data_IF_411970088068
#
_entry.id   IF_411970088068
#
_cell.length_a   1.000
_cell.length_b   1.000
_cell.length_c   1.000
_cell.angle_alpha   90.00
_cell.angle_beta   90.00
_cell.angle_gamma   90.00
#
_symmetry.space_group_name_H-M   'P 1'
#
loop_
_entity.id
_entity.type
_entity.pdbx_description
1 polymer ?
#
# COMPACT_ATOMS: atom_id res chain seq x y z
N UNK A 1 20.45 21.66 -45.62
CA UNK A 1 18.32 21.98 -45.20
C UNK A 1 17.99 21.43 -43.52
N UNK A 2 18.60 21.95 -43.00
CA UNK A 2 18.10 20.95 -41.70
C UNK A 2 16.82 20.87 -41.10
N UNK A 3 15.04 20.52 -42.07
CA UNK A 3 13.98 21.15 -40.98
C UNK A 3 14.16 20.31 -39.58
N UNK A 4 14.03 21.91 -38.96
CA UNK A 4 13.62 21.82 -37.52
C UNK A 4 12.38 21.16 -37.43
N UNK A 5 12.14 20.04 -36.92
CA UNK A 5 10.63 19.86 -36.56
C UNK A 5 10.41 20.69 -35.70
N UNK A 6 9.30 22.11 -35.94
CA UNK A 6 8.67 22.68 -34.71
C UNK A 6 8.18 21.50 -33.85
N UNK A 7 8.64 22.19 -32.64
CA UNK A 7 8.42 21.95 -31.53
C UNK A 7 6.37 22.07 -31.00
N UNK A 8 5.82 21.32 -31.26
CA UNK A 8 4.62 20.93 -31.05
C UNK A 8 4.68 21.11 -29.50
N UNK A 9 3.74 22.29 -28.86
CA UNK A 9 3.42 22.66 -27.32
C UNK A 9 2.60 21.33 -27.14
N UNK A 10 3.15 20.03 -26.52
CA UNK A 10 2.82 19.17 -25.89
C UNK A 10 2.71 19.52 -24.53
N UNK A 11 1.14 19.23 -24.19
CA UNK A 11 0.46 19.46 -22.74
C UNK A 11 1.72 18.82 -21.74
N UNK A 12 1.66 19.45 -20.57
CA UNK A 12 2.33 18.51 -19.26
C UNK A 12 2.10 17.43 -18.90
N UNK A 13 2.90 16.18 -18.67
CA UNK A 13 1.74 15.02 -18.68
C UNK A 13 2.01 15.28 -16.98
N UNK A 14 1.09 13.98 -16.39
CA UNK A 14 0.66 14.51 -14.60
C UNK A 14 1.77 13.42 -13.84
N UNK A 15 2.19 14.06 -13.26
CA UNK A 15 3.29 13.16 -12.37
C UNK A 15 2.70 13.44 -10.88
N UNK A 16 2.16 11.47 -10.68
CA UNK A 16 1.91 11.43 -9.14
C UNK A 16 3.14 10.88 -8.19
N UNK A 17 3.18 11.48 -7.18
CA UNK A 17 4.18 10.40 -6.14
C UNK A 17 3.73 10.21 -4.70
N UNK A 18 3.76 8.95 -4.61
CA UNK A 18 2.72 8.96 -2.90
C UNK A 18 4.55 8.49 -2.18
N UNK A 19 4.95 9.17 -1.25
CA UNK A 19 5.63 8.68 -0.31
C UNK A 19 5.20 8.40 0.78
N UNK A 20 4.73 7.01 0.96
CA UNK A 20 4.17 6.33 2.06
C UNK A 20 5.45 6.37 3.61
N UNK A 21 4.86 5.27 4.29
CA UNK A 21 5.77 5.19 5.51
C UNK A 21 6.99 4.34 5.27
N UNK A 22 6.42 2.99 4.24
CA UNK A 22 7.77 2.21 3.77
C UNK A 22 8.23 2.22 2.38
N UNK A 23 7.59 2.99 1.77
CA UNK A 23 7.69 3.03 0.03
C UNK A 23 7.30 4.58 -0.38
N UNK A 24 8.38 4.24 -1.74
CA UNK A 24 8.23 5.55 -3.13
C UNK A 24 7.39 5.30 -3.91
N UNK A 25 6.45 5.68 -4.79
CA UNK A 25 5.95 5.42 -5.74
C UNK A 25 5.79 6.49 -6.75
N UNK A 26 5.72 6.16 -8.39
CA UNK A 26 5.62 7.46 -9.07
C UNK A 26 4.93 6.91 -10.19
N UNK A 27 3.93 7.45 -10.28
CA UNK A 27 3.31 7.30 -11.71
C UNK A 27 3.49 8.46 -12.97
N UNK A 28 3.36 8.29 -14.22
CA UNK A 28 3.03 9.56 -15.02
C UNK A 28 2.41 9.37 -15.94
N UNK A 29 1.46 10.35 -15.70
CA UNK A 29 0.08 10.18 -17.13
C UNK A 29 0.08 10.90 -18.19
N UNK A 30 -0.76 10.56 -19.00
CA UNK A 30 -0.72 11.75 -20.43
C UNK A 30 -2.59 11.27 -20.25
N UNK A 31 -3.41 11.96 -19.85
CA UNK A 31 -4.70 11.84 -19.54
C UNK A 31 -5.02 10.40 -18.62
N UNK A 32 -5.59 9.81 -19.26
CA UNK A 32 -5.54 8.01 -18.03
C UNK A 32 -4.60 7.29 -18.69
N UNK A 33 -4.25 7.49 -19.37
CA UNK A 33 -2.92 7.09 -20.50
C UNK A 33 -1.38 6.48 -19.26
N UNK A 34 -1.07 5.85 -18.89
CA UNK A 34 -0.12 5.52 -18.19
C UNK A 34 1.14 5.11 -19.00
N UNK A 35 2.26 6.28 -18.77
CA UNK A 35 3.54 6.29 -19.43
C UNK A 35 4.34 5.80 -18.71
N UNK A 36 4.69 5.67 -17.46
CA UNK A 36 5.47 5.44 -16.35
C UNK A 36 4.47 5.03 -14.88
N UNK A 37 4.86 3.84 -14.31
CA UNK A 37 4.63 3.52 -13.29
C UNK A 37 5.75 3.13 -12.23
N UNK A 38 6.17 2.98 -11.02
CA UNK A 38 7.06 2.07 -10.49
C UNK A 38 6.90 2.16 -8.93
N UNK A 39 7.12 1.11 -7.93
CA UNK A 39 6.53 1.03 -7.03
C UNK A 39 8.17 0.63 -6.00
N UNK A 40 8.41 0.87 -5.07
CA UNK A 40 10.06 0.83 -4.59
C UNK A 40 9.70 0.82 -3.07
N UNK A 41 9.82 -0.24 -2.01
CA UNK A 41 10.61 0.10 -0.47
C UNK A 41 11.55 0.99 -0.59
N UNK A 42 11.39 1.85 0.25
CA UNK A 42 12.32 3.09 0.56
C UNK A 42 13.57 2.68 1.64
N UNK A 43 13.27 2.19 2.37
CA UNK A 43 14.03 1.29 3.66
C UNK A 43 14.83 2.11 4.17
N UNK A 44 14.15 3.18 5.12
CA UNK A 44 14.26 4.03 5.73
C UNK A 44 14.99 5.67 4.99
N UNK A 45 15.64 4.80 3.55
CA UNK A 45 15.94 6.35 2.67
C UNK A 45 14.83 6.89 2.12
N UNK A 46 14.25 7.55 2.44
CA UNK A 46 13.40 8.62 1.14
C UNK A 46 13.72 9.08 0.52
N UNK A 47 14.69 9.71 0.15
CA UNK A 47 15.69 10.93 -0.21
C UNK A 47 16.41 9.57 -1.41
N UNK A 48 17.31 8.81 -1.16
CA UNK A 48 18.10 8.39 -2.13
C UNK A 48 17.35 7.66 -3.17
N UNK A 49 15.95 6.81 -2.30
CA UNK A 49 15.17 5.96 -2.99
C UNK A 49 14.36 7.19 -4.07
N UNK A 50 13.71 8.16 -3.57
CA UNK A 50 12.59 9.02 -4.33
C UNK A 50 13.69 9.72 -5.54
N UNK A 51 15.24 10.08 -5.03
CA UNK A 51 15.75 10.50 -6.69
C UNK A 51 16.27 9.49 -7.47
N UNK A 52 16.51 8.27 -7.06
CA UNK A 52 16.75 7.33 -8.32
C UNK A 52 15.24 6.93 -8.89
N UNK A 53 13.96 7.10 -8.03
CA UNK A 53 12.79 6.80 -8.84
C UNK A 53 12.64 8.13 -9.98
N UNK A 54 13.15 9.35 -9.34
CA UNK A 54 12.67 10.53 -10.44
C UNK A 54 13.98 10.63 -11.69
N UNK A 55 14.98 10.06 -11.76
CA UNK A 55 15.90 9.49 -12.51
C UNK A 55 15.46 8.78 -13.53
N UNK A 56 14.99 7.33 -13.20
CA UNK A 56 14.49 6.44 -13.76
C UNK A 56 13.16 7.27 -14.79
N UNK A 57 12.63 8.03 -14.53
CA UNK A 57 11.19 8.72 -14.95
C UNK A 57 11.78 9.30 -15.73
N UNK A 58 12.67 10.28 -15.58
CA UNK A 58 13.52 10.72 -16.56
C UNK A 58 14.56 9.77 -17.73
N UNK A 59 15.05 8.88 -17.22
CA UNK A 59 15.59 7.88 -18.25
C UNK A 59 14.34 7.72 -19.54
N UNK A 60 13.00 7.21 -18.74
CA UNK A 60 11.35 6.82 -19.32
C UNK A 60 11.57 7.93 -20.24
N UNK A 61 11.42 9.24 -19.88
CA UNK A 61 10.78 10.15 -20.72
C UNK A 61 11.37 11.38 -20.77
N UNK A 62 12.40 11.57 -21.14
CA UNK A 62 13.60 12.65 -21.47
C UNK A 62 12.90 13.67 -21.67
N UNK A 63 13.35 14.85 -20.80
CA UNK A 63 13.00 16.23 -21.43
C UNK A 63 11.74 16.34 -21.18
N UNK A 64 10.85 15.11 -20.88
CA UNK A 64 9.21 15.82 -20.54
C UNK A 64 9.05 16.71 -19.21
N UNK A 65 7.98 17.51 -19.72
CA UNK A 65 7.35 18.70 -19.16
C UNK A 65 6.23 17.44 -18.40
N UNK A 66 6.19 18.17 -16.84
CA UNK A 66 5.34 17.55 -15.76
C UNK A 66 4.55 18.35 -15.54
N UNK A 67 3.63 17.97 -14.66
CA UNK A 67 2.91 18.93 -13.50
C UNK A 67 2.62 17.61 -12.28
N UNK A 68 3.55 18.33 -10.82
CA UNK A 68 3.50 17.08 -10.14
C UNK A 68 3.01 17.54 -8.38
N UNK A 69 2.15 16.98 -8.15
CA UNK A 69 1.92 16.60 -6.67
C UNK A 69 2.44 15.54 -5.96
N UNK A 70 2.37 15.46 -4.44
CA UNK A 70 3.03 14.76 -3.94
C UNK A 70 1.82 14.65 -2.97
N UNK A 71 1.96 12.79 -2.87
CA UNK A 71 0.92 12.71 -1.15
C UNK A 71 1.75 11.18 -0.33
N UNK A 72 1.11 10.68 0.54
CA UNK A 72 1.31 10.00 1.03
C UNK A 72 2.01 10.57 2.49
N UNK A 73 1.94 9.31 3.79
CA UNK A 73 2.16 9.82 5.43
C UNK A 73 3.59 10.50 5.22
N UNK A 74 4.60 9.84 4.66
CA UNK A 74 5.84 10.52 4.69
C UNK A 74 5.95 12.11 3.51
N UNK A 75 5.03 12.65 2.52
CA UNK A 75 4.99 13.01 1.21
C UNK A 75 5.16 14.59 2.10
N UNK A 76 4.74 15.01 3.23
CA UNK A 76 4.09 16.41 3.44
C UNK A 76 5.79 17.24 3.26
N UNK A 77 6.91 16.96 3.98
CA UNK A 77 7.97 17.50 4.26
C UNK A 77 8.53 17.55 3.05
N UNK A 78 8.67 16.36 2.01
CA UNK A 78 9.18 16.34 1.41
C UNK A 78 8.43 17.08 -0.02
N UNK A 79 7.45 17.30 -0.31
CA UNK A 79 6.58 17.94 -1.02
C UNK A 79 7.46 19.57 -0.77
N UNK A 80 7.15 19.97 0.38
CA UNK A 80 7.87 21.48 1.31
C UNK A 80 9.10 21.36 0.38
N UNK A 81 9.94 20.66 0.77
CA UNK A 81 11.74 20.65 0.03
C UNK A 81 11.62 20.65 -1.63
N UNK A 82 10.85 20.00 -1.99
CA UNK A 82 10.63 20.08 -3.40
C UNK A 82 9.89 21.65 -4.07
N UNK A 83 9.32 22.39 -3.56
CA UNK A 83 8.02 23.05 -3.89
C UNK A 83 6.86 22.92 -4.84
N UNK A 84 6.59 21.38 -4.60
CA UNK A 84 5.75 20.81 -5.11
C UNK A 84 4.38 20.79 -3.79
N UNK A 85 3.33 20.77 -4.77
CA UNK A 85 1.73 20.64 -3.99
C UNK A 85 1.66 19.16 -3.70
N UNK A 86 0.95 19.40 -1.96
CA UNK A 86 0.61 17.95 -1.46
C UNK A 86 -0.33 18.02 -1.25
N UNK A 87 -0.99 16.66 -1.44
CA UNK A 87 -2.33 16.51 -1.58
C UNK A 87 -2.69 15.12 -0.57
N UNK A 88 -3.94 15.16 0.59
CA UNK A 88 -3.99 14.21 1.27
C UNK A 88 -4.24 13.00 0.73
N UNK A 89 -3.40 11.53 1.04
CA UNK A 89 -3.32 10.49 0.46
C UNK A 89 -5.20 10.09 0.47
N UNK A 90 -6.12 10.10 1.62
CA UNK A 90 -7.08 9.83 1.44
C UNK A 90 -7.60 10.71 0.17
N UNK A 91 -7.85 11.68 0.20
CA UNK A 91 -8.48 12.68 -1.00
C UNK A 91 -8.15 12.08 -2.54
N UNK A 92 -6.31 11.88 -2.49
CA UNK A 92 -5.91 11.13 -3.54
C UNK A 92 -6.74 10.18 -4.14
N UNK A 93 -6.64 9.16 -3.47
CA UNK A 93 -6.96 7.69 -3.07
C UNK A 93 -8.50 7.58 -3.31
N UNK A 94 -9.14 8.05 -3.28
CA UNK A 94 -10.74 8.63 -2.90
C UNK A 94 -11.14 8.87 -4.52
N UNK A 95 -10.40 10.31 -5.01
CA UNK A 95 -10.96 10.54 -6.15
C UNK A 95 -10.09 9.81 -7.29
N UNK A 96 -9.19 9.00 -7.31
CA UNK A 96 -8.62 8.07 -8.17
C UNK A 96 -9.78 6.92 -7.85
N UNK A 97 -10.00 6.46 -7.34
CA UNK A 97 -11.06 5.71 -6.98
C UNK A 97 -12.10 5.61 -8.06
N UNK A 98 -13.39 6.85 -7.46
CA UNK A 98 -14.25 7.40 -7.98
C UNK A 98 -14.33 7.85 -9.69
N UNK A 99 -12.96 8.22 -10.09
CA UNK A 99 -13.05 8.39 -11.08
C UNK A 99 -12.63 7.54 -12.33
N UNK A 100 -12.10 6.11 -11.73
CA UNK A 100 -11.22 5.05 -12.80
C UNK A 100 -12.42 3.97 -12.21
N UNK A 101 -12.82 3.88 -11.33
CA UNK A 101 -13.50 2.85 -10.87
C UNK A 101 -15.08 2.84 -10.26
N UNK A 102 -15.79 3.95 -10.60
CA UNK A 102 -17.03 4.40 -10.36
C UNK A 102 -18.15 3.71 -9.22
N UNK A 103 -18.10 2.17 -10.03
CA UNK A 103 -18.74 0.96 -9.39
C UNK A 103 -18.40 0.51 -7.72
N UNK A 104 -17.22 1.16 -7.17
CA UNK A 104 -16.71 0.26 -6.41
C UNK A 104 -17.52 1.43 -4.61
N UNK A 105 -17.82 1.12 -4.08
CA UNK A 105 -18.88 1.37 -2.80
C UNK A 105 -17.59 1.35 -1.35
N UNK A 106 -16.75 0.50 -1.17
CA UNK A 106 -16.20 0.73 -0.34
C UNK A 106 -14.40 0.29 -0.94
N UNK A 107 -13.88 0.95 -0.29
CA UNK A 107 -11.80 0.73 -0.29
C UNK A 107 -11.45 0.03 0.90
N UNK A 108 -10.69 -1.07 0.95
CA UNK A 108 -9.63 -1.70 2.28
C UNK A 108 -8.13 -1.00 1.55
N UNK A 109 -8.00 -0.24 2.33
CA UNK A 109 -6.25 -0.32 1.98
C UNK A 109 -5.41 -0.79 3.16
N UNK A 110 -4.23 -1.47 2.85
CA UNK A 110 -3.67 -2.29 3.93
C UNK A 110 -2.25 -1.42 3.61
N UNK A 111 -1.82 -0.51 4.08
CA UNK A 111 -0.07 0.29 3.95
C UNK A 111 0.89 -0.65 4.91
N UNK A 112 1.71 -0.26 4.82
CA UNK A 112 3.34 -0.20 5.60
C UNK A 112 3.20 -0.17 7.10
N UNK A 113 2.18 0.94 7.74
CA UNK A 113 2.17 1.10 9.34
C UNK A 113 0.25 1.30 9.85
N UNK A 114 -0.06 2.39 8.42
CA UNK A 114 -1.45 2.12 9.12
C UNK A 114 -2.69 1.15 7.78
N UNK A 115 -3.79 0.87 8.17
CA UNK A 115 -4.85 0.32 7.65
C UNK A 115 -5.66 0.88 7.26
N UNK A 116 -6.68 1.00 5.98
CA UNK A 116 -7.66 2.17 5.80
C UNK A 116 -8.82 1.43 5.70
N UNK A 117 -10.10 1.91 6.63
CA UNK A 117 -11.01 1.32 5.56
C UNK A 117 -12.41 2.78 5.08
N UNK A 118 -12.72 2.83 4.14
CA UNK A 118 -12.99 3.99 3.44
C UNK A 118 -14.77 3.80 2.77
N UNK A 119 -15.71 3.88 3.20
CA UNK A 119 -17.03 4.08 2.65
C UNK A 119 -17.17 4.82 1.70
N UNK A 120 -17.13 4.53 0.35
CA UNK A 120 -17.64 6.23 -0.38
C UNK A 120 -18.94 6.86 -0.67
N UNK A 121 -19.65 6.00 -0.17
CA UNK A 121 -21.45 6.34 -0.34
C UNK A 121 -21.97 6.09 1.12
N UNK A 122 -23.15 7.56 1.31
CA UNK A 122 -23.71 8.23 0.03
C UNK A 122 -22.42 9.59 0.22
N UNK A 123 -21.46 9.87 0.87
CA UNK A 123 -20.27 10.48 1.47
C UNK A 123 -19.10 9.74 1.70
N UNK A 124 -18.19 10.34 1.49
CA UNK A 124 -16.80 9.29 1.98
C UNK A 124 -16.46 9.91 2.84
N UNK A 125 -16.66 8.25 4.06
CA UNK A 125 -16.37 8.02 5.48
C UNK A 125 -15.03 7.34 5.48
N UNK A 126 -13.90 7.64 6.25
CA UNK A 126 -13.04 7.06 6.35
C UNK A 126 -12.44 6.69 7.78
N UNK A 127 -12.38 5.52 7.93
CA UNK A 127 -11.86 5.13 9.37
C UNK A 127 -10.23 4.12 9.03
N UNK A 128 -9.57 4.67 9.68
CA UNK A 128 -8.22 4.64 9.94
C UNK A 128 -7.88 3.77 11.50
N UNK A 129 -6.91 3.13 11.14
CA UNK A 129 -6.27 1.88 12.91
C UNK A 129 -5.21 3.17 13.59
N UNK A 130 -5.32 3.23 14.62
CA UNK A 130 -4.65 3.98 15.71
C UNK A 130 -3.22 3.47 15.43
N UNK A 131 -2.37 4.25 16.42
CA UNK A 131 -1.01 3.67 16.90
C UNK A 131 -0.61 1.89 16.28
N UNK A 132 -1.77 1.25 16.69
CA UNK A 132 -0.95 -0.07 16.72
C UNK A 132 -1.41 -1.04 15.25
N UNK A 133 0.01 -1.59 15.06
CA UNK A 133 0.41 -1.94 13.64
C UNK A 133 -0.14 -3.35 13.61
N UNK A 134 -1.35 -4.22 14.22
CA UNK A 134 -2.09 -5.36 13.62
C UNK A 134 -2.75 -4.84 12.62
N UNK A 135 -2.60 -5.71 11.85
CA UNK A 135 -3.40 -5.83 10.58
C UNK A 135 -2.96 -4.56 9.49
N UNK A 136 -1.30 -4.82 9.19
CA UNK A 136 -0.88 -3.98 8.65
C UNK A 136 0.46 -4.64 7.81
N UNK A 137 1.31 -3.61 7.32
CA UNK A 137 2.21 -4.97 6.38
C UNK A 137 3.57 -4.73 7.36
N UNK A 138 3.58 -3.44 8.59
CA UNK A 138 4.99 -3.99 9.41
C UNK A 138 4.51 -5.06 10.92
N UNK A 139 3.42 -4.86 10.82
CA UNK A 139 2.88 -6.55 11.11
C UNK A 139 3.36 -8.13 10.06
N UNK A 140 3.23 -7.73 9.43
CA UNK A 140 3.95 -8.95 8.17
C UNK A 140 5.26 -9.52 8.63
N UNK A 141 5.85 -8.66 8.36
CA UNK A 141 7.27 -7.90 8.03
C UNK A 141 8.05 -8.35 9.40
N UNK A 142 7.06 -8.54 10.50
CA UNK A 142 7.80 -8.49 11.79
C UNK A 142 7.46 -10.15 12.03
N UNK A 143 6.30 -10.67 11.47
CA UNK A 143 5.86 -11.69 11.58
C UNK A 143 6.34 -12.97 10.70
N UNK A 144 6.66 -12.67 9.34
CA UNK A 144 7.70 -13.38 8.52
C UNK A 144 9.09 -13.35 8.84
N UNK A 145 9.65 -12.25 9.68
CA UNK A 145 10.99 -12.30 10.57
C UNK A 145 11.07 -13.09 11.51
N UNK A 146 10.12 -13.50 11.95
CA UNK A 146 10.22 -14.76 13.35
C UNK A 146 10.13 -15.91 12.93
N UNK A 147 9.06 -16.03 11.58
CA UNK A 147 9.48 -17.50 10.57
C UNK A 147 10.59 -17.62 10.12
N UNK A 148 11.01 -16.66 10.03
CA UNK A 148 13.01 -17.00 9.21
C UNK A 148 12.60 -16.51 7.77
N UNK A 149 11.59 -15.46 7.34
CA UNK A 149 11.31 -15.57 5.75
C UNK A 149 11.15 -14.38 5.52
N UNK A 150 10.57 -13.80 4.64
CA UNK A 150 10.20 -12.61 3.97
C UNK A 150 8.77 -12.69 3.71
N UNK A 151 7.85 -11.64 3.83
CA UNK A 151 6.56 -11.50 3.25
C UNK A 151 6.16 -12.40 2.04
N UNK A 152 6.80 -12.49 0.85
CA UNK A 152 6.44 -13.53 -0.26
C UNK A 152 6.64 -14.57 0.35
N UNK A 153 7.23 -15.64 0.71
CA UNK A 153 7.91 -16.75 1.67
C UNK A 153 6.67 -17.04 2.61
N UNK A 154 6.34 -15.70 3.51
CA UNK A 154 5.41 -16.02 4.04
C UNK A 154 4.09 -16.32 3.43
N UNK A 155 3.72 -15.35 2.27
CA UNK A 155 2.96 -15.88 1.22
C UNK A 155 2.70 -17.47 0.97
N UNK A 156 3.95 -18.02 0.26
CA UNK A 156 4.03 -18.70 -0.28
C UNK A 156 3.51 -20.30 1.02
N UNK A 157 4.09 -20.33 2.19
CA UNK A 157 4.01 -21.04 3.30
C UNK A 157 2.25 -20.76 3.66
N UNK A 158 1.38 -19.95 3.41
CA UNK A 158 -0.20 -19.78 3.74
C UNK A 158 -0.46 -20.38 2.42
N UNK A 159 -0.40 -20.80 1.60
CA UNK A 159 -0.75 -20.90 0.30
C UNK A 159 -0.94 -23.09 0.63
N UNK A 160 -0.64 -23.68 1.72
CA UNK A 160 -0.33 -25.13 1.64
C UNK A 160 -1.06 -25.37 3.47
N UNK A 161 -1.52 -24.25 4.02
CA UNK A 161 -1.90 -24.56 5.48
C UNK A 161 -2.98 -25.14 5.43
N UNK A 162 -2.77 -26.61 6.56
CA UNK A 162 -4.11 -27.14 6.69
C UNK A 162 -5.28 -26.90 7.50
N UNK A 163 -4.73 -26.03 8.28
CA UNK A 163 -5.31 -25.78 9.84
C UNK A 163 -5.20 -23.99 10.59
N UNK A 164 -6.11 -23.43 10.89
CA UNK A 164 -5.90 -22.33 11.32
C UNK A 164 -5.45 -22.00 12.65
N UNK A 165 -4.96 -21.14 13.69
CA UNK A 165 -4.42 -21.39 14.72
C UNK A 165 -4.96 -19.76 15.45
N UNK A 166 -5.90 -19.12 16.51
CA UNK A 166 -6.33 -18.42 16.81
C UNK A 166 -5.12 -17.48 17.35
N UNK A 167 -4.99 -16.24 16.76
CA UNK A 167 -3.58 -15.34 16.90
C UNK A 167 -4.15 -13.91 17.91
N UNK A 168 -3.97 -13.37 18.44
CA UNK A 168 -4.85 -11.95 19.16
C UNK A 168 -4.25 -11.29 18.21
N UNK A 169 -4.48 -10.43 17.04
CA UNK A 169 -4.44 -9.46 16.48
C UNK A 169 -4.09 -7.96 16.64
N UNK A 170 -3.18 -7.59 17.38
CA UNK A 170 -2.97 -6.72 18.43
C UNK A 170 -1.98 -5.61 17.85
N UNK A 171 -0.84 -6.53 18.49
CA UNK A 171 0.58 -5.72 18.01
C UNK A 171 1.52 -6.97 17.98
N UNK A 172 1.99 -6.52 16.90
CA UNK A 172 3.47 -7.64 16.87
C UNK A 172 3.70 -7.82 18.22
N UNK A 173 4.15 -7.62 18.99
CA UNK A 173 4.65 -7.51 20.43
C UNK A 173 3.83 -8.87 20.58
N UNK A 174 2.46 -8.20 21.19
CA UNK A 174 1.41 -9.72 21.49
C UNK A 174 1.29 -10.28 20.39
N UNK A 175 1.47 -10.49 19.36
CA UNK A 175 1.19 -11.57 18.59
C UNK A 175 2.49 -12.59 18.11
N UNK A 176 3.75 -12.27 19.05
CA UNK A 176 4.75 -12.93 18.97
C UNK A 176 4.19 -13.73 20.30
N UNK A 177 3.90 -13.37 21.30
CA UNK A 177 3.45 -13.93 22.71
C UNK A 177 2.98 -15.37 22.09
N UNK A 178 1.75 -15.01 21.53
CA UNK A 178 1.02 -16.02 21.00
C UNK A 178 1.49 -17.24 19.80
N UNK A 179 2.44 -16.40 18.98
CA UNK A 179 3.17 -17.53 17.84
C UNK A 179 4.30 -18.22 18.71
N UNK A 180 5.46 -17.52 19.25
CA UNK A 180 6.01 -18.75 19.83
C UNK A 180 5.73 -19.84 20.41
N UNK A 181 4.60 -19.77 21.21
CA UNK A 181 4.16 -20.99 22.08
C UNK A 181 4.33 -22.22 21.03
N UNK A 182 3.16 -21.93 19.71
CA UNK A 182 2.71 -22.70 19.02
C UNK A 182 4.03 -22.90 18.07
N UNK A 183 5.18 -22.28 17.51
CA UNK A 183 6.62 -22.75 17.18
C UNK A 183 6.93 -24.26 18.27
N UNK A 184 6.86 -23.46 19.64
CA UNK A 184 7.56 -24.76 20.53
C UNK A 184 6.57 -26.12 20.65
N UNK A 185 5.82 -25.95 20.48
CA UNK A 185 4.19 -27.06 20.54
C UNK A 185 5.03 -27.92 18.90
N UNK A 186 5.60 -27.36 18.21
CA UNK A 186 5.96 -27.64 16.31
C UNK A 186 4.25 -27.62 15.68
N UNK A 187 4.16 -26.75 15.86
CA UNK A 187 2.64 -25.75 14.75
C UNK A 187 3.18 -25.94 13.42
N UNK A 188 3.08 -26.40 12.39
CA UNK A 188 4.03 -26.21 10.90
C UNK A 188 3.49 -24.78 10.85
N UNK A 189 4.82 -24.18 9.98
CA UNK A 189 5.31 -22.86 9.57
C UNK A 189 3.89 -22.61 8.43
N UNK A 190 3.73 -23.77 7.36
CA UNK A 190 2.31 -23.48 6.75
C UNK A 190 1.28 -22.76 7.63
N UNK A 191 0.47 -23.47 8.65
CA UNK A 191 -0.24 -23.04 9.40
C UNK A 191 -0.26 -21.78 10.31
N UNK A 192 0.99 -21.20 10.77
CA UNK A 192 1.13 -20.12 11.04
C UNK A 192 1.21 -19.10 10.29
N UNK A 193 1.89 -19.11 9.06
CA UNK A 193 1.52 -18.35 8.02
C UNK A 193 0.10 -17.87 7.85
N UNK A 194 -0.74 -18.79 7.32
CA UNK A 194 -2.33 -18.54 7.10
C UNK A 194 -3.08 -18.00 8.10
N UNK A 195 -2.28 -18.71 10.03
CA UNK A 195 -2.84 -17.87 10.53
C UNK A 195 -2.59 -16.51 10.82
N UNK A 196 -1.55 -16.13 10.73
CA UNK A 196 -1.01 -14.77 10.73
C UNK A 196 -1.89 -13.67 9.79
N UNK A 197 -1.92 -14.38 8.66
CA UNK A 197 -2.74 -13.56 7.10
C UNK A 197 -4.57 -13.29 7.73
N UNK A 198 -4.99 -14.77 8.39
CA UNK A 198 -6.00 -14.17 8.94
C UNK A 198 -6.39 -13.14 10.00
N UNK A 199 -5.29 -13.39 10.81
CA UNK A 199 -5.35 -12.67 12.18
C UNK A 199 -5.03 -11.21 11.47
N UNK A 200 -4.41 -10.65 10.35
CA UNK A 200 -4.31 -9.60 9.31
C UNK A 200 -5.75 -8.97 9.25
N UNK A 201 -6.30 -9.79 8.52
CA UNK A 201 -7.46 -9.79 7.57
C UNK A 201 -8.88 -9.67 8.73
N UNK A 202 -8.69 -9.81 10.42
CA UNK A 202 -9.73 -9.99 10.95
C UNK A 202 -9.18 -8.67 11.84
N UNK A 203 -8.49 -8.24 11.91
CA UNK A 203 -7.95 -6.95 12.55
C UNK A 203 -8.55 -5.72 11.54
N UNK A 204 -8.09 -5.80 10.28
CA UNK A 204 -8.51 -4.90 9.51
C UNK A 204 -10.10 -4.96 9.37
N UNK A 205 -10.97 -5.77 8.95
CA UNK A 205 -11.82 -5.62 9.13
C UNK A 205 -12.74 -5.55 10.40
N UNK A 206 -12.73 -6.53 11.23
CA UNK A 206 -13.34 -5.58 12.27
C UNK A 206 -13.34 -4.97 13.00
N UNK A 207 -12.15 -4.54 13.24
CA UNK A 207 -11.58 -3.52 13.64
C UNK A 207 -11.62 -1.87 13.41
N UNK A 208 -11.68 -1.68 11.71
CA UNK A 208 -11.81 -0.63 11.35
C UNK A 208 -13.67 -0.64 10.62
N UNK A 209 -13.82 -2.23 10.42
CA UNK A 209 -15.40 -1.62 10.42
C UNK A 209 -16.08 -1.40 11.43
N UNK A 210 -16.17 -2.00 12.72
CA UNK A 210 -16.84 -1.20 14.38
C UNK A 210 -18.58 -1.50 14.08
N UNK A 211 -18.68 -2.70 13.51
CA UNK A 211 -20.11 -3.22 13.30
C UNK A 211 -20.85 -2.66 12.12
N UNK A 212 -20.41 -1.74 11.22
CA UNK A 212 -20.67 -1.22 10.31
C UNK A 212 -20.52 -2.14 8.61
N UNK A 213 -21.66 -2.76 8.31
CA UNK A 213 -21.09 -4.00 7.18
C UNK A 213 -20.37 -3.37 5.64
N UNK A 214 -19.47 -4.19 5.47
CA UNK A 214 -19.09 -4.09 4.17
C UNK A 214 -19.61 -4.76 3.20
N UNK A 215 -20.78 -4.08 1.88
CA UNK A 215 -21.20 -4.50 1.35
C UNK A 215 -21.05 -3.85 0.03
N UNK A 216 -21.31 -4.26 -1.15
CA UNK A 216 -21.22 -3.71 -2.64
C UNK A 216 -20.12 -4.24 -3.26
N UNK A 217 -19.39 -3.27 -4.00
CA UNK A 217 -18.01 -3.68 -4.52
C UNK A 217 -17.08 -3.06 -3.55
N UNK A 218 -16.13 -3.93 -3.03
CA UNK A 218 -14.69 -3.81 -2.32
C UNK A 218 -13.65 -3.80 -3.65
N UNK A 219 -13.01 -2.73 -3.07
CA UNK A 219 -12.09 -2.50 -3.79
C UNK A 219 -10.58 -2.63 -2.90
N UNK A 220 -9.71 -3.56 -3.14
CA UNK A 220 -8.48 -3.43 -2.93
C UNK A 220 -6.99 -2.62 -2.71
N UNK A 221 -6.24 -2.01 -1.68
CA UNK A 221 -5.58 -0.97 -2.20
C UNK A 221 -4.18 -1.32 -1.32
N UNK A 222 -3.08 -0.88 -1.19
CA UNK A 222 -2.11 -1.18 -1.10
C UNK A 222 -1.21 -2.30 -0.88
N UNK A 223 0.66 -2.47 -0.49
CA UNK A 223 1.43 -3.49 -0.80
C UNK A 223 0.93 -4.82 -0.67
N UNK A 224 0.58 -4.99 1.02
CA UNK A 224 0.50 -6.29 1.43
C UNK A 224 -0.91 -6.84 0.05
N UNK A 225 -1.51 -6.12 -0.05
CA UNK A 225 -3.44 -6.58 -0.52
C UNK A 225 -2.92 -6.34 -2.09
N UNK A 226 -2.04 -5.93 -2.47
CA UNK A 226 -1.39 -6.22 -4.00
C UNK A 226 -0.52 -7.67 -4.25
N UNK A 227 0.35 -8.09 -3.25
CA UNK A 227 1.97 -8.64 -3.68
C UNK A 227 0.96 -9.86 -2.93
N UNK A 228 0.83 -10.18 -1.93
CA UNK A 228 0.46 -11.04 -1.15
C UNK A 228 -1.04 -12.21 -1.35
N UNK A 229 -1.52 -12.55 -2.71
CA UNK A 229 -2.98 -13.25 -2.81
C UNK A 229 -3.50 -13.97 -1.84
N UNK A 230 -3.01 -14.61 -1.26
CA UNK A 230 -3.07 -15.79 0.33
C UNK A 230 -3.63 -14.81 1.52
N UNK A 231 -3.58 -13.32 2.16
CA UNK A 231 -4.27 -12.19 2.32
C UNK A 231 -5.39 -11.73 1.85
N UNK A 232 -5.93 -11.95 0.35
CA UNK A 232 -7.54 -11.38 -0.36
C UNK A 232 -8.28 -12.89 -0.28
N UNK A 233 -7.65 -14.10 -0.12
CA UNK A 233 -8.59 -14.91 -0.04
C UNK A 233 -9.15 -15.88 1.54
#
# INVERSE_FOLDING_TARGET
MTTQRASEHRRPYQLGIDVGSTTVKAVVLDGNRRLFSDYRRHNADVRASLGALLADVERALPGARVHAAITGSGGLTTARAMGIPFVQEVIAGTEATQRLHPEVDVVIELGGEDAKLTYLHPTPEQRMNGTCAGGTGAFIDQMATLLHTDASGLGELATRHTQLYPIASRCGVFAKSDIQPLINQGAAHEDLAASIFNAVATQTIAGLACGRPIRGTVMFLGGPLHFLPALRE
#
